data_IF_545440386200
#
_entry.id   IF_545440386200
#
_cell.length_a   1.000
_cell.length_b   1.000
_cell.length_c   1.000
_cell.angle_alpha   90.00
_cell.angle_beta   90.00
_cell.angle_gamma   90.00
#
_symmetry.space_group_name_H-M   'P 1'
#
loop_
_entity.id
_entity.type
_entity.pdbx_description
1 polymer ?
2 non-polymer ?
3 non-polymer ?
4 water ?
#
# COMPACT_ATOMS: atom_id res chain seq x y z
N UNK A 9 19.02 -22.94 16.41
CA UNK A 9 20.06 -23.36 15.44
C UNK A 9 19.49 -24.37 14.42
N UNK A 10 18.65 -25.31 14.85
CA UNK A 10 18.18 -26.40 13.95
C UNK A 10 17.07 -25.84 13.04
N UNK A 11 16.33 -24.83 13.48
CA UNK A 11 15.10 -24.38 12.77
C UNK A 11 15.47 -23.37 11.65
N UNK A 12 16.77 -23.09 11.52
CA UNK A 12 17.32 -21.91 10.81
C UNK A 12 16.71 -21.87 9.40
N UNK A 13 16.46 -23.00 8.73
CA UNK A 13 16.11 -23.07 7.28
C UNK A 13 14.73 -23.66 6.99
N UNK A 14 13.85 -23.91 7.97
CA UNK A 14 12.63 -24.67 7.60
C UNK A 14 11.62 -23.76 6.89
N UNK A 15 11.53 -22.49 7.22
CA UNK A 15 10.40 -21.67 6.69
C UNK A 15 10.57 -21.48 5.17
N UNK A 16 9.46 -21.46 4.46
CA UNK A 16 9.42 -21.23 3.01
C UNK A 16 8.52 -20.01 2.74
N UNK A 17 8.94 -19.13 1.85
CA UNK A 17 8.18 -17.92 1.49
C UNK A 17 7.81 -17.91 0.02
N UNK A 18 6.62 -17.39 -0.28
CA UNK A 18 6.06 -17.22 -1.61
C UNK A 18 5.82 -15.77 -1.87
N UNK A 19 6.02 -15.37 -3.13
CA UNK A 19 5.51 -14.08 -3.58
C UNK A 19 4.56 -14.20 -4.75
N UNK A 20 4.16 -13.05 -5.29
CA UNK A 20 3.05 -12.98 -6.27
C UNK A 20 3.28 -13.98 -7.42
N UNK A 21 4.50 -13.99 -7.96
CA UNK A 21 4.78 -14.79 -9.16
C UNK A 21 4.90 -16.30 -8.85
N UNK A 22 4.80 -16.70 -7.59
CA UNK A 22 4.85 -18.13 -7.17
C UNK A 22 3.44 -18.74 -7.22
N UNK A 23 2.38 -17.93 -7.34
CA UNK A 23 1.00 -18.42 -7.07
C UNK A 23 0.00 -17.89 -8.08
N UNK A 24 -1.09 -18.64 -8.25
CA UNK A 24 -2.31 -18.22 -8.97
C UNK A 24 -3.51 -18.48 -8.10
N UNK A 25 -4.58 -17.73 -8.31
CA UNK A 25 -5.85 -17.97 -7.66
C UNK A 25 -6.70 -18.99 -8.45
N UNK A 26 -7.26 -19.93 -7.74
CA UNK A 26 -8.03 -21.05 -8.35
C UNK A 26 -9.43 -20.50 -8.62
N UNK A 27 -9.94 -20.54 -9.85
CA UNK A 27 -11.33 -20.14 -10.11
C UNK A 27 -12.31 -21.04 -9.37
N UNK A 28 -13.46 -20.44 -9.02
CA UNK A 28 -14.57 -21.09 -8.31
C UNK A 28 -15.93 -20.64 -8.89
N UNK A 29 -17.02 -21.17 -8.36
CA UNK A 29 -18.40 -20.91 -8.86
C UNK A 29 -18.74 -19.43 -8.65
N UNK A 30 -19.13 -18.75 -9.70
CA UNK A 30 -19.49 -17.32 -9.68
C UNK A 30 -20.99 -17.16 -9.91
N UNK A 31 -21.62 -16.31 -9.10
CA UNK A 31 -23.02 -15.86 -9.29
C UNK A 31 -23.05 -14.33 -9.41
N UNK A 32 -21.93 -13.66 -9.21
CA UNK A 32 -21.88 -12.17 -9.20
C UNK A 32 -20.89 -11.76 -10.29
N UNK A 33 -21.35 -10.97 -11.24
CA UNK A 33 -20.52 -10.42 -12.35
C UNK A 33 -19.46 -9.47 -11.78
N UNK A 34 -18.32 -9.34 -12.49
CA UNK A 34 -17.27 -8.41 -12.07
C UNK A 34 -17.88 -7.04 -11.73
N UNK A 35 -18.78 -6.54 -12.59
CA UNK A 35 -19.33 -5.17 -12.45
C UNK A 35 -20.14 -5.05 -11.17
N UNK A 36 -20.65 -6.14 -10.60
CA UNK A 36 -21.53 -6.06 -9.42
C UNK A 36 -20.82 -6.44 -8.11
N UNK A 37 -19.55 -6.82 -8.13
CA UNK A 37 -18.90 -7.17 -6.84
C UNK A 37 -18.74 -5.89 -5.98
N UNK A 38 -18.63 -6.06 -4.68
CA UNK A 38 -18.47 -4.95 -3.72
C UNK A 38 -16.97 -4.80 -3.42
N UNK A 39 -16.39 -3.61 -3.61
CA UNK A 39 -14.93 -3.35 -3.38
C UNK A 39 -14.69 -2.54 -2.10
N UNK A 40 -15.68 -2.39 -1.23
CA UNK A 40 -15.50 -1.51 -0.06
C UNK A 40 -14.77 -2.27 1.05
N UNK A 41 -14.05 -1.57 1.90
CA UNK A 41 -13.35 -2.19 3.03
C UNK A 41 -13.28 -1.18 4.15
N UNK A 42 -13.48 -1.66 5.37
CA UNK A 42 -13.25 -0.82 6.57
C UNK A 42 -11.88 -1.14 7.13
N UNK A 43 -10.92 -0.24 7.00
CA UNK A 43 -9.60 -0.44 7.64
C UNK A 43 -9.77 -0.29 9.16
N UNK A 44 -10.65 0.67 9.55
CA UNK A 44 -11.17 0.78 10.92
C UNK A 44 -12.64 1.15 10.80
N UNK A 45 -13.36 1.15 11.92
CA UNK A 45 -14.79 1.60 11.89
C UNK A 45 -14.91 3.08 11.55
N UNK A 46 -13.87 3.88 11.57
CA UNK A 46 -13.95 5.29 11.14
C UNK A 46 -12.99 5.56 9.96
N UNK A 47 -12.58 4.53 9.24
CA UNK A 47 -11.68 4.68 8.08
C UNK A 47 -12.13 3.66 7.02
N UNK A 48 -13.01 4.12 6.17
CA UNK A 48 -13.74 3.27 5.20
C UNK A 48 -13.33 3.66 3.78
N UNK A 49 -12.99 2.68 2.96
CA UNK A 49 -12.63 2.88 1.54
C UNK A 49 -13.72 2.21 0.69
N UNK A 50 -14.02 2.79 -0.46
CA UNK A 50 -14.89 2.18 -1.48
C UNK A 50 -14.06 1.35 -2.48
N UNK A 51 -12.77 1.57 -2.58
CA UNK A 51 -11.86 0.64 -3.33
C UNK A 51 -10.62 0.40 -2.46
N UNK A 52 -10.05 -0.82 -2.48
CA UNK A 52 -9.02 -1.15 -1.48
C UNK A 52 -7.60 -0.72 -1.93
N UNK A 53 -7.44 0.57 -2.23
CA UNK A 53 -6.21 1.07 -2.85
C UNK A 53 -5.77 2.37 -2.18
N UNK A 54 -4.52 2.36 -1.76
CA UNK A 54 -3.88 3.46 -1.02
C UNK A 54 -2.63 3.90 -1.78
N UNK A 55 -2.47 5.19 -2.03
CA UNK A 55 -1.20 5.73 -2.57
C UNK A 55 -0.15 5.91 -1.47
N UNK A 56 1.09 5.50 -1.73
CA UNK A 56 2.19 5.46 -0.75
C UNK A 56 2.58 6.87 -0.26
N UNK A 57 3.05 6.91 0.98
CA UNK A 57 3.56 8.12 1.66
C UNK A 57 4.97 8.43 1.18
N UNK A 58 5.15 8.62 -0.11
CA UNK A 58 6.48 8.80 -0.73
C UNK A 58 6.49 10.16 -1.45
N UNK A 59 7.66 10.83 -1.45
CA UNK A 59 7.78 12.19 -2.03
C UNK A 59 7.71 12.15 -3.57
N UNK A 60 7.66 10.97 -4.21
CA UNK A 60 7.41 10.81 -5.66
C UNK A 60 6.03 10.21 -5.93
N UNK A 61 5.20 10.04 -4.91
CA UNK A 61 3.84 9.50 -5.14
C UNK A 61 2.74 10.42 -4.61
N UNK A 62 2.77 10.83 -3.35
CA UNK A 62 1.56 11.46 -2.76
C UNK A 62 1.82 12.81 -2.08
N UNK A 63 1.23 13.85 -2.65
CA UNK A 63 0.89 15.11 -1.97
C UNK A 63 -0.60 15.31 -2.19
N UNK A 64 -1.11 16.54 -2.03
CA UNK A 64 -2.58 16.75 -1.97
C UNK A 64 -3.28 16.41 -3.27
N UNK A 65 -2.69 16.67 -4.45
CA UNK A 65 -3.39 16.35 -5.71
C UNK A 65 -3.64 14.84 -5.77
N UNK A 66 -2.63 14.04 -5.43
CA UNK A 66 -2.78 12.57 -5.49
C UNK A 66 -3.81 12.13 -4.43
N UNK A 67 -3.70 12.67 -3.21
CA UNK A 67 -4.64 12.32 -2.10
C UNK A 67 -6.07 12.66 -2.50
N UNK A 68 -6.30 13.80 -3.16
CA UNK A 68 -7.66 14.20 -3.62
C UNK A 68 -8.12 13.22 -4.67
N UNK A 69 -7.27 12.90 -5.65
CA UNK A 69 -7.70 12.04 -6.78
C UNK A 69 -8.03 10.65 -6.21
N UNK A 70 -7.23 10.19 -5.25
CA UNK A 70 -7.43 8.82 -4.69
C UNK A 70 -8.76 8.76 -3.91
N UNK A 71 -9.03 9.72 -3.02
CA UNK A 71 -10.28 9.74 -2.26
C UNK A 71 -11.51 9.91 -3.18
N UNK A 72 -11.41 10.67 -4.25
CA UNK A 72 -12.55 10.83 -5.18
C UNK A 72 -12.90 9.49 -5.82
N UNK A 73 -11.91 8.60 -5.95
CA UNK A 73 -12.13 7.27 -6.59
C UNK A 73 -12.56 6.25 -5.51
N UNK A 74 -12.55 6.64 -4.24
CA UNK A 74 -12.95 5.77 -3.11
C UNK A 74 -11.76 5.17 -2.38
N UNK A 75 -10.52 5.55 -2.74
CA UNK A 75 -9.29 5.11 -2.10
C UNK A 75 -8.78 6.14 -1.11
N UNK A 76 -7.49 6.13 -0.89
CA UNK A 76 -6.82 6.93 0.17
C UNK A 76 -5.43 7.32 -0.29
N UNK A 77 -5.03 8.57 -0.05
CA UNK A 77 -3.64 9.01 -0.17
C UNK A 77 -3.00 9.31 1.14
N UNK A 78 -1.75 8.87 1.31
CA UNK A 78 -0.91 9.21 2.47
C UNK A 78 0.07 10.34 2.07
N UNK A 79 -0.15 11.52 2.64
CA UNK A 79 0.82 12.64 2.45
C UNK A 79 2.17 12.26 3.06
N UNK A 80 3.24 12.34 2.26
CA UNK A 80 4.60 11.99 2.73
C UNK A 80 5.10 13.02 3.75
N UNK A 81 6.14 12.64 4.47
CA UNK A 81 6.68 13.44 5.59
C UNK A 81 8.00 14.14 5.22
N UNK A 82 8.36 14.18 3.94
CA UNK A 82 9.64 14.84 3.50
C UNK A 82 9.34 16.32 3.24
N UNK A 83 8.85 16.99 4.25
CA UNK A 83 8.39 18.40 4.15
C UNK A 83 8.22 18.88 5.58
N UNK A 84 8.08 20.18 5.80
CA UNK A 84 7.96 20.71 7.18
C UNK A 84 6.62 20.25 7.76
N UNK A 85 6.50 20.34 9.08
CA UNK A 85 5.24 20.07 9.82
C UNK A 85 4.16 20.96 9.25
N UNK A 86 4.46 22.26 9.12
CA UNK A 86 3.47 23.25 8.65
C UNK A 86 3.10 22.95 7.21
N UNK A 87 4.05 22.55 6.36
CA UNK A 87 3.72 22.18 4.96
C UNK A 87 2.78 20.95 4.94
N UNK A 88 3.07 19.95 5.73
CA UNK A 88 2.28 18.68 5.73
C UNK A 88 0.86 18.92 6.24
N UNK A 89 0.70 19.73 7.29
CA UNK A 89 -0.62 20.16 7.79
C UNK A 89 -1.39 20.92 6.71
N UNK A 90 -0.73 21.81 5.95
CA UNK A 90 -1.42 22.53 4.85
C UNK A 90 -1.88 21.53 3.79
N UNK A 91 -1.04 20.55 3.43
CA UNK A 91 -1.45 19.55 2.40
C UNK A 91 -2.73 18.82 2.87
N UNK A 92 -2.74 18.33 4.09
CA UNK A 92 -3.92 17.65 4.68
C UNK A 92 -5.12 18.61 4.58
N UNK A 93 -4.93 19.85 5.00
CA UNK A 93 -6.01 20.87 4.97
C UNK A 93 -6.54 21.09 3.55
N UNK A 94 -5.69 21.10 2.50
CA UNK A 94 -6.16 21.24 1.11
C UNK A 94 -7.04 20.06 0.72
N UNK A 95 -6.69 18.85 1.15
CA UNK A 95 -7.55 17.70 0.79
C UNK A 95 -8.90 17.84 1.52
N UNK A 96 -8.85 18.14 2.82
CA UNK A 96 -10.06 18.23 3.67
C UNK A 96 -11.00 19.28 3.06
N UNK A 97 -10.46 20.35 2.48
CA UNK A 97 -11.24 21.50 1.94
C UNK A 97 -11.58 21.30 0.47
N UNK A 98 -11.15 20.23 -0.18
CA UNK A 98 -11.44 20.03 -1.61
C UNK A 98 -12.95 20.01 -1.86
N UNK A 99 -13.39 20.53 -3.02
CA UNK A 99 -14.82 20.66 -3.42
C UNK A 99 -14.92 20.63 -4.96
N UNK A 106 -18.03 12.19 -9.00
CA UNK A 106 -17.27 11.30 -8.07
C UNK A 106 -18.20 10.51 -7.17
N UNK A 107 -19.03 9.61 -7.72
CA UNK A 107 -20.00 8.88 -6.92
C UNK A 107 -19.38 7.84 -5.97
N UNK A 108 -18.11 7.48 -6.16
CA UNK A 108 -17.46 6.47 -5.29
C UNK A 108 -16.57 7.15 -4.26
N UNK A 109 -16.62 8.47 -4.12
CA UNK A 109 -15.70 9.23 -3.23
C UNK A 109 -15.82 8.70 -1.81
N UNK A 110 -14.69 8.63 -1.10
CA UNK A 110 -14.65 8.23 0.31
C UNK A 110 -14.48 9.48 1.14
N UNK A 111 -15.43 9.70 2.03
CA UNK A 111 -15.60 10.97 2.77
C UNK A 111 -15.77 10.68 4.26
N UNK A 112 -15.44 11.65 5.10
CA UNK A 112 -15.57 11.57 6.56
C UNK A 112 -17.04 11.89 6.91
N UNK A 113 -17.37 11.89 8.20
CA UNK A 113 -18.78 12.12 8.67
C UNK A 113 -19.21 13.55 8.27
N UNK A 114 -18.28 14.47 7.96
CA UNK A 114 -18.61 15.86 7.56
C UNK A 114 -18.62 16.03 6.04
N UNK A 115 -18.59 14.93 5.26
CA UNK A 115 -18.64 14.98 3.78
C UNK A 115 -17.36 15.46 3.16
N UNK A 116 -16.23 15.41 3.87
CA UNK A 116 -14.92 15.87 3.36
C UNK A 116 -14.11 14.63 2.98
N UNK A 117 -13.36 14.75 1.91
CA UNK A 117 -12.52 13.65 1.41
C UNK A 117 -11.60 13.17 2.53
N UNK A 118 -11.42 11.86 2.63
CA UNK A 118 -10.50 11.29 3.64
C UNK A 118 -9.06 11.50 3.17
N UNK A 119 -8.14 11.54 4.12
CA UNK A 119 -6.70 11.72 3.85
C UNK A 119 -5.91 11.13 4.99
N UNK A 120 -4.70 10.64 4.68
CA UNK A 120 -3.73 10.26 5.71
C UNK A 120 -2.42 11.00 5.61
N UNK A 121 -1.58 10.86 6.61
CA UNK A 121 -0.27 11.54 6.62
C UNK A 121 0.71 10.69 7.37
N UNK A 122 1.96 10.66 6.87
CA UNK A 122 3.05 9.85 7.43
C UNK A 122 3.80 10.63 8.52
N UNK A 123 4.24 9.94 9.56
CA UNK A 123 5.23 10.46 10.54
C UNK A 123 6.28 9.39 10.76
N UNK A 124 7.45 9.82 11.28
CA UNK A 124 8.55 8.93 11.64
C UNK A 124 8.65 8.83 13.13
N UNK A 125 9.75 8.27 13.63
CA UNK A 125 10.06 8.13 15.07
C UNK A 125 11.28 9.04 15.32
N UNK A 126 11.05 10.32 15.55
CA UNK A 126 12.10 11.36 15.79
C UNK A 126 11.68 12.26 16.94
N UNK A 127 12.50 13.24 17.31
CA UNK A 127 12.19 14.15 18.44
C UNK A 127 10.94 14.98 18.16
N UNK A 128 10.70 15.24 16.90
CA UNK A 128 9.63 16.09 16.32
C UNK A 128 8.24 15.40 16.24
N UNK A 129 8.19 14.08 16.35
CA UNK A 129 6.99 13.28 15.92
C UNK A 129 5.72 13.83 16.60
N UNK A 130 5.75 14.04 17.90
CA UNK A 130 4.50 14.38 18.63
C UNK A 130 3.99 15.76 18.17
N UNK A 131 4.89 16.70 17.81
CA UNK A 131 4.48 18.03 17.30
C UNK A 131 3.89 17.88 15.90
N UNK A 132 4.54 17.06 15.06
CA UNK A 132 4.00 16.76 13.71
C UNK A 132 2.59 16.18 13.84
N UNK A 133 2.40 15.20 14.70
CA UNK A 133 1.07 14.53 14.86
C UNK A 133 0.03 15.58 15.32
N UNK A 134 0.36 16.40 16.31
CA UNK A 134 -0.55 17.44 16.83
C UNK A 134 -1.06 18.34 15.70
N UNK A 135 -0.15 18.86 14.88
CA UNK A 135 -0.54 19.76 13.75
C UNK A 135 -1.36 19.01 12.71
N UNK A 136 -1.04 17.75 12.42
CA UNK A 136 -1.86 16.98 11.46
C UNK A 136 -3.27 16.72 12.01
N UNK A 137 -3.38 16.38 13.28
CA UNK A 137 -4.71 16.19 13.92
C UNK A 137 -5.48 17.52 13.88
N UNK A 138 -4.86 18.64 14.18
CA UNK A 138 -5.54 19.97 14.13
C UNK A 138 -5.98 20.25 12.68
N UNK A 139 -5.31 19.69 11.67
CA UNK A 139 -5.73 19.81 10.26
C UNK A 139 -6.78 18.74 9.91
N UNK A 140 -7.28 17.97 10.87
CA UNK A 140 -8.41 17.00 10.69
C UNK A 140 -7.96 15.84 9.77
N UNK A 141 -6.68 15.44 9.86
CA UNK A 141 -6.25 14.18 9.18
C UNK A 141 -7.12 13.00 9.68
N UNK A 142 -7.46 12.06 8.79
CA UNK A 142 -8.28 10.89 9.11
C UNK A 142 -7.44 9.78 9.69
N UNK A 143 -6.16 9.68 9.32
CA UNK A 143 -5.31 8.56 9.80
C UNK A 143 -3.85 9.03 9.77
N UNK A 144 -3.09 8.67 10.80
CA UNK A 144 -1.62 8.80 10.86
C UNK A 144 -0.99 7.46 10.45
N UNK A 145 0.07 7.52 9.63
CA UNK A 145 0.90 6.35 9.31
C UNK A 145 2.24 6.53 10.00
N UNK A 146 2.49 5.73 10.99
CA UNK A 146 3.85 5.62 11.56
C UNK A 146 4.68 4.76 10.61
N UNK A 147 5.57 5.41 9.85
CA UNK A 147 6.11 4.86 8.59
C UNK A 147 7.60 4.64 8.82
N UNK A 148 8.04 3.41 9.07
CA UNK A 148 9.46 3.15 9.37
C UNK A 148 9.96 1.92 8.60
N UNK A 149 11.28 1.82 8.43
CA UNK A 149 11.91 0.66 7.75
C UNK A 149 11.67 -0.63 8.54
N UNK A 150 11.78 -0.59 9.87
CA UNK A 150 11.71 -1.75 10.76
C UNK A 150 10.71 -1.44 11.89
N UNK A 151 9.44 -1.71 11.64
CA UNK A 151 8.36 -1.46 12.61
C UNK A 151 8.50 -2.30 13.85
N UNK A 152 9.21 -3.45 13.81
CA UNK A 152 9.39 -4.34 14.96
C UNK A 152 10.58 -3.86 15.81
N UNK A 153 10.49 -2.66 16.31
CA UNK A 153 11.61 -2.01 17.04
C UNK A 153 11.04 -1.27 18.24
N UNK A 154 11.78 -1.25 19.34
CA UNK A 154 11.27 -0.64 20.62
C UNK A 154 10.87 0.82 20.39
N UNK A 155 11.67 1.59 19.65
CA UNK A 155 11.41 3.02 19.35
C UNK A 155 10.04 3.19 18.70
N UNK A 156 9.70 2.28 17.78
CA UNK A 156 8.44 2.36 17.04
C UNK A 156 7.30 2.04 18.01
N UNK A 157 7.47 0.99 18.83
CA UNK A 157 6.41 0.56 19.77
C UNK A 157 6.15 1.72 20.76
N UNK A 158 7.18 2.35 21.26
CA UNK A 158 7.03 3.52 22.16
C UNK A 158 6.28 4.67 21.49
N UNK A 159 6.51 4.92 20.21
CA UNK A 159 5.84 6.02 19.51
C UNK A 159 4.36 5.67 19.29
N UNK A 160 4.06 4.44 18.88
CA UNK A 160 2.66 4.00 18.73
C UNK A 160 1.91 4.27 20.05
N UNK A 161 2.47 3.83 21.15
CA UNK A 161 1.86 3.98 22.51
C UNK A 161 1.65 5.47 22.81
N UNK A 162 2.66 6.32 22.56
CA UNK A 162 2.51 7.74 22.98
C UNK A 162 1.42 8.39 22.13
N UNK A 163 1.32 8.06 20.85
CA UNK A 163 0.28 8.64 19.95
C UNK A 163 -1.11 8.15 20.41
N UNK A 164 -1.25 6.87 20.70
CA UNK A 164 -2.55 6.24 21.03
C UNK A 164 -3.03 6.81 22.37
N UNK A 165 -2.11 7.02 23.31
CA UNK A 165 -2.45 7.61 24.62
C UNK A 165 -2.91 9.05 24.42
N UNK A 166 -2.28 9.81 23.55
CA UNK A 166 -2.58 11.27 23.39
C UNK A 166 -3.88 11.41 22.61
N UNK A 167 -4.19 10.49 21.69
CA UNK A 167 -5.34 10.58 20.75
C UNK A 167 -6.08 9.25 20.71
N UNK A 168 -6.92 8.99 21.74
CA UNK A 168 -7.58 7.69 21.87
C UNK A 168 -8.43 7.23 20.69
N UNK A 169 -8.96 8.14 19.90
CA UNK A 169 -9.79 7.81 18.71
C UNK A 169 -9.02 7.96 17.40
N UNK A 170 -7.75 8.41 17.41
CA UNK A 170 -7.05 8.63 16.14
C UNK A 170 -6.77 7.29 15.44
N UNK A 171 -7.13 7.18 14.18
CA UNK A 171 -6.72 6.00 13.36
C UNK A 171 -5.19 5.97 13.26
N UNK A 172 -4.60 4.81 13.56
CA UNK A 172 -3.13 4.62 13.44
C UNK A 172 -2.85 3.40 12.55
N UNK A 173 -2.13 3.67 11.49
CA UNK A 173 -1.44 2.64 10.68
C UNK A 173 0.00 2.62 11.17
N UNK A 174 0.57 1.44 11.43
CA UNK A 174 1.98 1.37 11.80
C UNK A 174 2.67 0.28 10.99
N UNK A 175 3.92 0.55 10.64
CA UNK A 175 4.71 -0.46 9.92
C UNK A 175 6.09 0.07 9.65
N UNK A 176 6.88 -0.69 8.88
CA UNK A 176 6.50 -1.90 8.17
C UNK A 176 7.03 -3.11 8.90
N UNK A 177 6.31 -4.20 8.72
CA UNK A 177 6.67 -5.50 9.33
C UNK A 177 6.41 -6.59 8.32
N UNK A 178 6.84 -7.79 8.67
CA UNK A 178 6.62 -8.99 7.82
C UNK A 178 6.40 -10.25 8.63
N UNK A 179 6.22 -10.17 9.97
CA UNK A 179 5.98 -11.36 10.81
C UNK A 179 4.74 -11.17 11.70
N UNK A 180 4.16 -12.29 12.07
CA UNK A 180 3.09 -12.41 13.09
C UNK A 180 3.53 -11.74 14.39
N UNK A 181 4.76 -11.97 14.83
CA UNK A 181 5.23 -11.43 16.13
C UNK A 181 5.27 -9.91 16.06
N UNK A 182 5.74 -9.34 14.99
CA UNK A 182 5.82 -7.87 14.85
C UNK A 182 4.41 -7.30 14.80
N UNK A 183 3.50 -7.95 14.06
CA UNK A 183 2.10 -7.55 13.89
C UNK A 183 1.47 -7.48 15.31
N UNK A 184 1.68 -8.51 16.09
CA UNK A 184 1.17 -8.64 17.48
C UNK A 184 1.69 -7.46 18.30
N UNK A 185 2.99 -7.15 18.18
CA UNK A 185 3.62 -6.13 19.01
C UNK A 185 3.02 -4.78 18.66
N UNK A 186 2.91 -4.42 17.37
CA UNK A 186 2.34 -3.11 17.01
C UNK A 186 0.90 -3.00 17.50
N UNK A 187 0.13 -4.07 17.40
CA UNK A 187 -1.29 -4.00 17.83
C UNK A 187 -1.33 -3.85 19.37
N UNK A 188 -0.50 -4.56 20.13
CA UNK A 188 -0.46 -4.44 21.61
C UNK A 188 -0.11 -3.00 22.01
N UNK A 189 0.71 -2.28 21.24
CA UNK A 189 1.10 -0.88 21.50
C UNK A 189 -0.07 0.08 21.23
N UNK A 190 -1.05 -0.31 20.39
CA UNK A 190 -2.22 0.54 20.08
C UNK A 190 -2.49 0.77 18.61
N UNK A 191 -1.78 0.13 17.67
CA UNK A 191 -2.05 0.36 16.23
C UNK A 191 -3.42 -0.24 15.85
N UNK A 192 -4.14 0.41 14.94
CA UNK A 192 -5.40 -0.12 14.36
C UNK A 192 -5.10 -1.00 13.13
N UNK A 193 -4.07 -0.63 12.35
CA UNK A 193 -3.79 -1.21 11.00
C UNK A 193 -2.29 -1.48 10.96
N UNK A 194 -1.90 -2.65 10.46
CA UNK A 194 -0.48 -3.02 10.36
C UNK A 194 -0.08 -3.02 8.88
N UNK A 195 0.98 -2.27 8.54
CA UNK A 195 1.44 -2.16 7.14
C UNK A 195 2.60 -3.15 6.93
N UNK A 196 2.42 -4.00 5.94
CA UNK A 196 3.23 -5.20 5.74
C UNK A 196 4.06 -5.04 4.46
N UNK A 197 5.34 -5.32 4.58
CA UNK A 197 6.30 -5.38 3.46
C UNK A 197 7.69 -5.05 3.95
N UNK A 198 8.62 -6.00 3.85
CA UNK A 198 10.05 -5.70 4.16
C UNK A 198 10.83 -6.14 2.91
N UNK A 199 11.07 -5.18 2.04
CA UNK A 199 11.95 -5.26 0.87
C UNK A 199 11.30 -5.51 -0.49
N UNK A 200 9.96 -5.73 -0.65
CA UNK A 200 9.44 -6.07 -1.99
C UNK A 200 9.30 -4.88 -2.96
N UNK A 201 9.48 -3.66 -2.47
CA UNK A 201 9.34 -2.43 -3.29
C UNK A 201 10.16 -2.45 -4.56
N UNK A 202 9.61 -1.91 -5.65
CA UNK A 202 10.28 -1.80 -6.98
C UNK A 202 11.68 -1.19 -6.86
N UNK A 203 11.90 -0.21 -5.97
CA UNK A 203 13.22 0.50 -5.94
C UNK A 203 13.94 0.20 -4.63
N UNK A 204 13.42 -0.76 -3.85
CA UNK A 204 14.00 -1.13 -2.54
C UNK A 204 15.15 -2.13 -2.73
N UNK A 205 16.19 -1.98 -1.90
CA UNK A 205 17.39 -2.84 -1.89
C UNK A 205 17.66 -3.38 -0.48
N UNK A 206 16.72 -3.23 0.44
CA UNK A 206 16.81 -3.83 1.80
C UNK A 206 17.26 -5.29 1.70
N UNK A 207 16.63 -6.07 0.83
CA UNK A 207 16.86 -7.54 0.81
C UNK A 207 18.31 -7.81 0.42
N UNK A 208 18.86 -6.99 -0.45
CA UNK A 208 20.22 -7.17 -0.98
C UNK A 208 21.29 -6.53 -0.08
N UNK A 209 21.04 -5.29 0.37
CA UNK A 209 21.93 -4.47 1.25
C UNK A 209 22.07 -5.16 2.62
N UNK A 210 20.94 -5.54 3.24
CA UNK A 210 20.88 -6.00 4.63
C UNK A 210 20.83 -7.52 4.69
N UNK A 211 20.31 -8.16 3.64
CA UNK A 211 20.12 -9.62 3.59
C UNK A 211 18.80 -10.08 4.16
N UNK A 212 17.82 -9.18 4.35
CA UNK A 212 16.65 -9.43 5.22
C UNK A 212 15.36 -9.29 4.39
N UNK A 213 14.32 -10.03 4.76
CA UNK A 213 12.98 -9.85 4.19
C UNK A 213 12.19 -11.11 4.23
N UNK A 214 10.95 -10.98 3.76
CA UNK A 214 10.01 -12.12 3.69
C UNK A 214 9.27 -11.95 2.37
N UNK A 215 9.24 -12.99 1.50
CA UNK A 215 8.48 -12.91 0.25
C UNK A 215 7.04 -12.47 0.58
N UNK A 216 6.50 -11.64 -0.28
CA UNK A 216 5.39 -10.75 0.13
C UNK A 216 4.08 -11.52 0.36
N UNK A 217 3.78 -12.55 -0.42
CA UNK A 217 2.50 -13.27 -0.20
C UNK A 217 2.58 -13.95 1.16
N UNK A 218 3.70 -14.57 1.51
CA UNK A 218 3.90 -15.16 2.84
C UNK A 218 3.79 -14.05 3.92
N UNK A 219 4.45 -12.91 3.73
CA UNK A 219 4.40 -11.78 4.69
C UNK A 219 2.96 -11.37 4.94
N UNK A 220 2.18 -11.18 3.89
CA UNK A 220 0.75 -10.76 4.01
C UNK A 220 -0.01 -11.82 4.79
N UNK A 221 0.11 -13.08 4.39
CA UNK A 221 -0.64 -14.18 5.00
C UNK A 221 -0.30 -14.34 6.47
N UNK A 222 0.98 -14.31 6.81
CA UNK A 222 1.40 -14.52 8.20
C UNK A 222 0.88 -13.35 9.06
N UNK A 223 1.02 -12.12 8.58
CA UNK A 223 0.62 -10.92 9.34
C UNK A 223 -0.92 -10.85 9.40
N UNK A 224 -1.64 -11.18 8.34
CA UNK A 224 -3.14 -11.16 8.34
C UNK A 224 -3.67 -12.24 9.30
N UNK A 225 -3.02 -13.41 9.34
CA UNK A 225 -3.39 -14.52 10.27
C UNK A 225 -3.33 -13.99 11.72
N UNK A 226 -2.27 -13.24 12.04
CA UNK A 226 -2.15 -12.66 13.39
C UNK A 226 -3.17 -11.52 13.58
N UNK A 227 -3.27 -10.61 12.63
CA UNK A 227 -4.15 -9.42 12.77
C UNK A 227 -5.59 -9.84 13.02
N UNK A 228 -6.06 -10.87 12.36
CA UNK A 228 -7.44 -11.38 12.51
C UNK A 228 -7.72 -11.78 13.98
N UNK A 229 -6.74 -12.30 14.69
CA UNK A 229 -6.85 -12.73 16.10
C UNK A 229 -7.19 -11.49 16.94
N UNK A 230 -6.80 -10.30 16.52
CA UNK A 230 -6.93 -9.03 17.28
C UNK A 230 -8.06 -8.18 16.72
N UNK A 231 -8.74 -8.65 15.70
CA UNK A 231 -9.75 -7.87 14.95
C UNK A 231 -9.20 -6.64 14.24
N UNK A 232 -7.95 -6.67 13.81
CA UNK A 232 -7.31 -5.52 13.15
C UNK A 232 -7.08 -5.86 11.67
N UNK A 233 -6.60 -4.88 10.92
CA UNK A 233 -6.50 -4.98 9.45
C UNK A 233 -5.04 -4.80 9.02
N UNK A 234 -4.76 -5.26 7.80
CA UNK A 234 -3.44 -5.28 7.12
C UNK A 234 -3.52 -4.38 5.89
N UNK A 235 -2.48 -3.64 5.63
CA UNK A 235 -2.19 -3.01 4.32
C UNK A 235 -0.99 -3.76 3.72
N UNK A 236 -1.21 -4.32 2.53
CA UNK A 236 -0.17 -5.02 1.74
C UNK A 236 0.62 -3.96 0.98
N UNK A 237 1.81 -3.63 1.46
CA UNK A 237 2.64 -2.54 0.93
C UNK A 237 3.83 -3.05 0.13
N UNK A 238 3.78 -2.94 -1.20
CA UNK A 238 4.98 -3.20 -2.03
C UNK A 238 4.89 -4.44 -2.90
N UNK A 239 5.59 -4.42 -4.03
CA UNK A 239 5.79 -5.61 -4.84
C UNK A 239 4.71 -5.80 -5.85
N UNK A 240 3.67 -4.99 -5.83
CA UNK A 240 2.55 -5.11 -6.80
C UNK A 240 2.96 -4.49 -8.16
N UNK A 241 2.87 -5.29 -9.24
CA UNK A 241 3.34 -4.89 -10.58
C UNK A 241 2.17 -4.90 -11.55
N UNK A 242 1.16 -5.72 -11.32
CA UNK A 242 -0.01 -5.89 -12.24
C UNK A 242 -1.29 -5.88 -11.42
N UNK A 243 -2.41 -5.61 -12.08
CA UNK A 243 -3.73 -5.64 -11.43
C UNK A 243 -3.96 -6.99 -10.74
N UNK A 244 -3.51 -8.12 -11.32
CA UNK A 244 -3.79 -9.44 -10.74
C UNK A 244 -3.06 -9.60 -9.40
N UNK A 245 -1.95 -8.87 -9.21
CA UNK A 245 -1.20 -8.93 -7.94
C UNK A 245 -2.05 -8.29 -6.82
N UNK A 246 -2.94 -7.38 -7.16
CA UNK A 246 -3.91 -6.85 -6.19
C UNK A 246 -4.87 -7.97 -5.76
N UNK A 247 -5.43 -8.72 -6.69
CA UNK A 247 -6.35 -9.84 -6.31
C UNK A 247 -5.57 -10.75 -5.37
N UNK A 248 -4.33 -11.02 -5.69
CA UNK A 248 -3.50 -11.97 -4.94
C UNK A 248 -3.24 -11.42 -3.54
N UNK A 249 -2.86 -10.17 -3.45
CA UNK A 249 -2.51 -9.56 -2.15
C UNK A 249 -3.72 -9.62 -1.21
N UNK A 250 -4.91 -9.29 -1.73
CA UNK A 250 -6.11 -9.26 -0.90
C UNK A 250 -6.53 -10.70 -0.54
N UNK A 251 -6.51 -11.65 -1.49
CA UNK A 251 -6.81 -13.05 -1.24
C UNK A 251 -5.83 -13.64 -0.20
N UNK A 252 -4.60 -13.13 -0.10
CA UNK A 252 -3.61 -13.59 0.89
C UNK A 252 -3.96 -13.05 2.26
N UNK A 253 -4.89 -12.11 2.37
CA UNK A 253 -5.30 -11.61 3.70
C UNK A 253 -5.30 -10.10 3.79
N UNK A 254 -4.73 -9.40 2.82
CA UNK A 254 -4.69 -7.94 2.89
C UNK A 254 -6.07 -7.36 2.86
N UNK A 255 -6.27 -6.27 3.60
CA UNK A 255 -7.54 -5.52 3.50
C UNK A 255 -7.47 -4.50 2.37
N UNK A 256 -6.31 -3.84 2.19
CA UNK A 256 -6.06 -2.89 1.13
C UNK A 256 -4.59 -3.03 0.72
N UNK A 257 -4.33 -2.59 -0.49
CA UNK A 257 -2.94 -2.53 -1.03
C UNK A 257 -2.46 -1.10 -0.96
N UNK A 258 -1.14 -0.95 -0.82
CA UNK A 258 -0.48 0.34 -1.01
C UNK A 258 0.43 0.26 -2.23
N UNK A 259 0.32 1.27 -3.08
CA UNK A 259 1.02 1.30 -4.38
C UNK A 259 1.98 2.47 -4.41
N UNK A 260 3.20 2.24 -4.89
CA UNK A 260 4.13 3.34 -5.21
C UNK A 260 4.42 3.46 -6.69
N UNK A 261 5.21 2.55 -7.26
CA UNK A 261 5.65 2.64 -8.67
C UNK A 261 4.45 2.67 -9.63
N UNK A 262 3.36 1.97 -9.35
CA UNK A 262 2.23 1.93 -10.33
C UNK A 262 1.53 3.30 -10.39
N UNK A 263 1.72 4.18 -9.41
CA UNK A 263 1.06 5.50 -9.43
C UNK A 263 2.08 6.62 -9.68
N UNK A 264 3.37 6.39 -9.52
CA UNK A 264 4.43 7.42 -9.66
C UNK A 264 4.40 8.04 -11.09
N UNK A 265 4.05 7.29 -12.11
CA UNK A 265 4.00 7.94 -13.45
C UNK A 265 2.78 8.81 -13.73
N UNK A 266 1.82 8.97 -12.81
CA UNK A 266 0.49 9.57 -13.11
C UNK A 266 0.58 11.08 -12.94
N UNK A 267 -0.36 11.78 -13.54
CA UNK A 267 -0.33 13.27 -13.56
C UNK A 267 -0.25 13.83 -12.14
N UNK A 268 -1.02 13.29 -11.21
CA UNK A 268 -1.18 13.87 -9.86
C UNK A 268 0.03 13.56 -8.98
N UNK A 269 0.96 12.71 -9.40
CA UNK A 269 2.15 12.45 -8.56
C UNK A 269 3.04 13.68 -8.54
N UNK A 270 3.79 13.94 -7.45
CA UNK A 270 4.60 15.15 -7.35
C UNK A 270 5.99 15.06 -8.02
N UNK A 271 6.45 13.87 -8.42
CA UNK A 271 7.83 13.67 -8.92
C UNK A 271 8.22 14.63 -10.05
N UNK A 272 9.53 14.82 -10.25
CA UNK A 272 10.13 15.53 -11.43
C UNK A 272 9.85 14.69 -12.69
N UNK A 273 9.54 15.34 -13.81
CA UNK A 273 9.53 14.70 -15.16
C UNK A 273 10.97 14.65 -15.71
N UNK A 274 11.25 13.62 -16.52
CA UNK A 274 12.53 13.42 -17.27
C UNK A 274 12.15 12.95 -18.67
N UNK A 275 12.85 13.46 -19.70
CA UNK A 275 12.73 13.00 -21.11
C UNK A 275 13.88 12.03 -21.39
N UNK A 276 13.57 10.91 -22.01
CA UNK A 276 14.58 9.93 -22.51
C UNK A 276 14.01 9.17 -23.73
N UNK A 277 14.74 9.21 -24.86
CA UNK A 277 14.30 8.57 -26.12
C UNK A 277 12.87 9.01 -26.50
N UNK A 278 12.62 10.33 -26.40
CA UNK A 278 11.35 11.00 -26.75
C UNK A 278 10.16 10.55 -25.90
N UNK A 279 10.40 9.74 -24.86
CA UNK A 279 9.37 9.27 -23.90
C UNK A 279 9.49 10.08 -22.60
N UNK A 280 8.36 10.51 -22.03
CA UNK A 280 8.27 11.24 -20.75
C UNK A 280 8.23 10.21 -19.61
N UNK A 281 8.96 10.50 -18.55
CA UNK A 281 8.98 9.64 -17.34
C UNK A 281 8.74 10.56 -16.16
N UNK A 282 8.38 9.96 -15.04
CA UNK A 282 8.55 10.66 -13.75
C UNK A 282 9.54 9.87 -12.89
N UNK A 283 10.28 10.59 -12.07
CA UNK A 283 11.25 10.02 -11.11
C UNK A 283 10.43 9.21 -10.11
N UNK A 284 11.02 8.09 -9.71
CA UNK A 284 10.53 7.28 -8.59
C UNK A 284 11.74 6.82 -7.77
N UNK A 285 11.75 7.13 -6.48
CA UNK A 285 12.93 6.85 -5.63
C UNK A 285 12.46 6.39 -4.26
N UNK A 286 13.27 5.55 -3.62
CA UNK A 286 13.05 5.11 -2.23
C UNK A 286 13.18 6.28 -1.29
N UNK A 287 12.50 6.19 -0.14
CA UNK A 287 12.71 7.12 0.99
C UNK A 287 13.95 6.62 1.76
N UNK A 288 14.52 5.47 1.38
CA UNK A 288 15.81 4.93 1.84
C UNK A 288 16.95 5.17 0.87
N UNK A 289 16.70 5.87 -0.26
CA UNK A 289 17.74 6.28 -1.26
C UNK A 289 18.50 7.51 -0.73
N UNK A 290 19.76 7.71 -1.16
CA UNK A 290 20.62 8.88 -0.74
C UNK A 290 19.89 10.21 -1.07
N UNK A 291 19.19 10.29 -2.21
CA UNK A 291 18.42 11.47 -2.70
C UNK A 291 17.26 11.83 -1.73
N UNK A 292 16.42 10.88 -1.34
CA UNK A 292 15.22 11.12 -0.49
C UNK A 292 15.65 11.51 0.94
N UNK A 293 16.57 10.76 1.57
CA UNK A 293 17.09 11.09 2.93
C UNK A 293 18.23 12.13 2.78
N UNK A 294 17.87 13.42 2.87
CA UNK A 294 18.78 14.61 2.75
C UNK A 294 17.93 15.88 2.81
N UNK A 309 25.55 8.00 4.54
CA UNK A 309 24.45 7.01 4.73
C UNK A 309 24.89 5.64 4.19
N UNK A 310 24.11 4.62 4.58
CA UNK A 310 24.10 3.29 3.89
C UNK A 310 22.68 3.11 3.37
N UNK A 311 22.43 3.40 2.07
CA UNK A 311 21.06 3.44 1.53
C UNK A 311 20.44 2.04 1.35
N UNK A 312 19.12 1.96 1.45
CA UNK A 312 18.33 0.71 1.17
C UNK A 312 17.32 0.96 0.03
N UNK A 313 17.51 2.04 -0.73
CA UNK A 313 16.77 2.27 -2.00
C UNK A 313 17.70 2.77 -3.09
N UNK A 314 17.26 2.69 -4.36
CA UNK A 314 17.97 3.36 -5.48
C UNK A 314 16.99 4.36 -6.11
N UNK A 315 17.40 5.01 -7.19
CA UNK A 315 16.60 6.04 -7.88
C UNK A 315 16.31 5.51 -9.28
N UNK A 316 15.09 5.73 -9.73
CA UNK A 316 14.65 5.30 -11.06
C UNK A 316 13.59 6.25 -11.61
N UNK A 317 12.98 5.82 -12.70
CA UNK A 317 11.88 6.56 -13.32
C UNK A 317 10.96 5.56 -13.96
N UNK A 318 9.73 5.98 -14.20
CA UNK A 318 8.68 5.13 -14.79
C UNK A 318 7.93 6.00 -15.80
N UNK A 319 7.43 5.41 -16.91
CA UNK A 319 6.81 6.19 -17.99
C UNK A 319 5.66 7.05 -17.45
N UNK A 320 5.49 8.28 -17.94
CA UNK A 320 4.30 9.16 -17.74
C UNK A 320 3.04 8.41 -18.18
N UNK A 321 1.97 8.41 -17.39
CA UNK A 321 0.83 7.49 -17.64
C UNK A 321 -0.48 8.26 -17.74
N UNK A 322 -0.49 9.54 -17.53
CA UNK A 322 -1.76 10.30 -17.55
C UNK A 322 -2.44 10.27 -16.18
N UNK A 323 -3.71 10.69 -16.16
CA UNK A 323 -4.43 10.92 -14.92
C UNK A 323 -4.52 9.62 -14.10
N UNK A 324 -4.32 9.74 -12.80
CA UNK A 324 -4.36 8.56 -11.89
C UNK A 324 -5.70 7.82 -12.01
N UNK A 325 -6.82 8.50 -12.30
CA UNK A 325 -8.14 7.83 -12.44
C UNK A 325 -8.09 6.71 -13.50
N UNK A 326 -7.37 6.91 -14.59
CA UNK A 326 -7.32 5.92 -15.69
C UNK A 326 -6.53 4.66 -15.22
N UNK A 327 -5.48 4.85 -14.46
CA UNK A 327 -4.65 3.74 -13.90
C UNK A 327 -5.50 2.98 -12.86
N UNK A 328 -6.18 3.70 -11.97
CA UNK A 328 -7.02 3.10 -10.91
C UNK A 328 -8.12 2.32 -11.57
N UNK A 329 -8.77 2.88 -12.59
CA UNK A 329 -9.88 2.20 -13.28
C UNK A 329 -9.39 0.82 -13.80
N UNK A 330 -8.21 0.74 -14.43
CA UNK A 330 -7.66 -0.54 -14.96
C UNK A 330 -7.28 -1.49 -13.82
N UNK A 331 -6.69 -0.97 -12.76
CA UNK A 331 -6.28 -1.81 -11.61
C UNK A 331 -7.52 -2.41 -10.95
N UNK A 332 -8.51 -1.56 -10.64
CA UNK A 332 -9.81 -1.99 -10.06
C UNK A 332 -10.51 -2.94 -11.03
N UNK A 333 -10.45 -2.71 -12.33
CA UNK A 333 -11.10 -3.62 -13.28
C UNK A 333 -10.50 -5.03 -13.21
N UNK A 334 -9.18 -5.15 -13.11
CA UNK A 334 -8.50 -6.46 -12.99
C UNK A 334 -8.88 -7.14 -11.70
N UNK A 335 -8.93 -6.38 -10.60
CA UNK A 335 -9.41 -6.90 -9.32
C UNK A 335 -10.84 -7.43 -9.47
N UNK A 336 -11.75 -6.66 -10.09
CA UNK A 336 -13.14 -7.12 -10.22
C UNK A 336 -13.19 -8.42 -11.05
N UNK A 337 -12.46 -8.48 -12.14
CA UNK A 337 -12.36 -9.70 -12.99
C UNK A 337 -11.88 -10.90 -12.16
N UNK A 338 -10.84 -10.73 -11.34
CA UNK A 338 -10.32 -11.80 -10.48
C UNK A 338 -11.37 -12.27 -9.49
N UNK A 339 -12.08 -11.34 -8.87
CA UNK A 339 -13.17 -11.64 -7.95
C UNK A 339 -14.30 -12.41 -8.66
N UNK A 340 -14.65 -12.07 -9.87
CA UNK A 340 -15.64 -12.84 -10.66
C UNK A 340 -15.17 -14.26 -10.93
N UNK A 341 -13.89 -14.45 -11.26
CA UNK A 341 -13.33 -15.79 -11.46
C UNK A 341 -13.34 -16.58 -10.14
N UNK A 342 -13.05 -15.94 -9.00
CA UNK A 342 -13.01 -16.60 -7.68
C UNK A 342 -14.43 -16.77 -7.14
N UNK A 343 -15.43 -16.12 -7.73
CA UNK A 343 -16.80 -16.12 -7.19
C UNK A 343 -16.90 -15.34 -5.91
N UNK A 344 -16.08 -14.31 -5.74
CA UNK A 344 -16.06 -13.44 -4.52
C UNK A 344 -17.04 -12.28 -4.72
N UNK A 345 -18.16 -12.24 -4.00
CA UNK A 345 -19.16 -11.13 -4.14
C UNK A 345 -18.62 -9.87 -3.45
N UNK A 346 -17.64 -10.03 -2.56
CA UNK A 346 -17.05 -8.86 -1.85
C UNK A 346 -15.66 -9.22 -1.32
N UNK A 347 -14.98 -8.27 -0.72
CA UNK A 347 -13.54 -8.50 -0.38
C UNK A 347 -13.42 -9.49 0.75
N UNK A 348 -14.38 -9.53 1.68
CA UNK A 348 -14.38 -10.53 2.76
C UNK A 348 -14.36 -11.96 2.17
N UNK A 349 -15.20 -12.23 1.19
CA UNK A 349 -15.24 -13.53 0.50
C UNK A 349 -13.87 -13.82 -0.14
N UNK A 350 -13.25 -12.83 -0.78
CA UNK A 350 -11.91 -13.01 -1.42
C UNK A 350 -10.88 -13.37 -0.34
N UNK A 351 -10.74 -12.55 0.71
CA UNK A 351 -9.78 -12.81 1.81
C UNK A 351 -10.05 -14.17 2.43
N UNK A 352 -11.32 -14.53 2.70
CA UNK A 352 -11.66 -15.68 3.56
C UNK A 352 -11.73 -16.97 2.72
N UNK A 353 -12.14 -16.94 1.46
CA UNK A 353 -12.51 -18.20 0.78
C UNK A 353 -11.56 -18.50 -0.39
N UNK A 354 -10.86 -17.52 -0.95
CA UNK A 354 -10.13 -17.75 -2.23
C UNK A 354 -8.97 -18.70 -1.94
N UNK A 355 -8.68 -19.59 -2.87
CA UNK A 355 -7.60 -20.60 -2.75
C UNK A 355 -6.53 -20.32 -3.79
N UNK A 356 -5.27 -20.57 -3.42
CA UNK A 356 -4.11 -20.45 -4.33
C UNK A 356 -3.67 -21.83 -4.80
N UNK A 357 -2.99 -21.80 -5.93
CA UNK A 357 -2.18 -22.95 -6.39
C UNK A 357 -0.77 -22.42 -6.68
N UNK A 358 0.24 -23.16 -6.26
CA UNK A 358 1.66 -22.84 -6.48
C UNK A 358 2.08 -23.26 -7.89
N UNK A 359 2.89 -22.43 -8.50
CA UNK A 359 3.38 -22.71 -9.88
C UNK A 359 4.91 -22.59 -9.89
N UNK A 360 5.56 -23.23 -10.85
CA UNK A 360 7.01 -23.10 -11.07
C UNK A 360 7.27 -21.87 -11.94
N UNK A 361 8.51 -21.64 -12.33
CA UNK A 361 8.82 -20.66 -13.37
C UNK A 361 8.22 -20.99 -14.71
N UNK A 362 8.00 -22.28 -15.02
CA UNK A 362 7.31 -22.67 -16.26
C UNK A 362 5.83 -22.27 -16.17
N UNK A 363 5.17 -22.50 -15.03
CA UNK A 363 3.81 -21.97 -14.77
C UNK A 363 3.71 -20.47 -15.05
N UNK A 364 4.67 -19.71 -14.51
CA UNK A 364 4.71 -18.23 -14.65
C UNK A 364 4.84 -17.91 -16.14
N UNK A 365 5.71 -18.60 -16.85
CA UNK A 365 5.94 -18.28 -18.30
C UNK A 365 4.66 -18.58 -19.11
N UNK A 366 3.91 -19.61 -18.75
CA UNK A 366 2.61 -19.92 -19.41
C UNK A 366 1.56 -18.83 -19.11
N UNK A 367 1.63 -18.23 -17.92
CA UNK A 367 0.60 -17.29 -17.40
C UNK A 367 0.72 -15.96 -18.15
N UNK A 368 1.94 -15.54 -18.49
CA UNK A 368 2.18 -14.37 -19.38
C UNK A 368 1.94 -14.81 -20.81
N UNK A 369 1.67 -13.83 -21.72
CA UNK A 369 1.69 -14.12 -23.15
C UNK A 369 3.02 -14.81 -23.51
N UNK A 370 3.04 -15.70 -24.50
CA UNK A 370 4.28 -16.43 -24.87
C UNK A 370 4.17 -16.92 -26.32
N UNK A 371 5.32 -17.10 -27.01
CA UNK A 371 5.45 -17.80 -28.33
C UNK A 371 4.72 -17.04 -29.46
N UNK A 372 4.52 -15.73 -29.32
CA UNK A 372 3.91 -14.87 -30.37
C UNK A 372 4.61 -13.52 -30.31
N UNK A 373 4.84 -12.90 -31.46
CA UNK A 373 5.45 -11.56 -31.50
C UNK A 373 4.36 -10.55 -31.13
N UNK A 374 4.57 -9.76 -30.07
CA UNK A 374 3.57 -8.75 -29.60
C UNK A 374 3.86 -7.41 -30.27
N UNK A 375 2.83 -6.81 -30.86
CA UNK A 375 2.84 -5.54 -31.64
C UNK A 375 2.22 -4.45 -30.74
N UNK A 376 1.08 -4.79 -30.14
CA UNK A 376 0.20 -3.89 -29.35
C UNK A 376 -0.02 -4.53 -27.97
N UNK A 377 0.19 -3.78 -26.89
CA UNK A 377 -0.16 -4.24 -25.51
C UNK A 377 -1.48 -3.61 -25.06
N UNK A 378 -1.82 -3.71 -23.78
CA UNK A 378 -3.09 -3.14 -23.29
C UNK A 378 -2.77 -2.25 -22.12
N UNK A 379 -3.70 -1.32 -21.80
CA UNK A 379 -3.50 -0.45 -20.65
C UNK A 379 -3.08 -1.27 -19.43
N UNK A 380 -3.60 -2.49 -19.27
CA UNK A 380 -3.46 -3.29 -18.01
C UNK A 380 -2.36 -4.37 -18.15
N UNK A 381 -1.65 -4.42 -19.28
CA UNK A 381 -0.53 -5.39 -19.43
C UNK A 381 0.65 -4.74 -20.20
X LIG B 1 6.09 -0.49 -4.97
X LIG B 1 6.30 -0.20 -3.55
X LIG B 1 4.61 -0.28 -5.21
X LIG B 1 6.48 -1.93 -5.26
X LIG B 1 6.87 0.44 -5.73
X LIG C 1 -11.35 -4.01 20.35
X LIG C 1 -11.39 -5.28 19.76
X LIG C 1 -10.22 -3.94 21.31
X LIG C 1 -8.98 -3.80 20.57
X LIG C 1 -10.38 -2.80 22.30
X LIG C 1 -10.50 -1.52 21.69
X LIG D 1 -10.32 -10.40 8.11
X LIG D 1 -10.28 -11.03 6.81
X LIG D 1 -11.35 -9.29 8.16
X LIG D 1 -12.58 -9.80 7.66
X LIG D 1 -11.58 -8.66 9.52
X LIG D 1 -12.11 -7.34 9.40
#
# INVERSE_FOLDING_TARGET
>A
MGHHHHHHWESKFSKEGLTFDDVLLVPAKSEVLPRDVDLSVELTKTLKLNIPVISAGMDTVTESAMAIAMARQGGLGIIHKNMSIEQQAEQVDKVKRSERGSGSEFPNSSKDIHGRLIVGAAVGVTGDTMTRVKKLVEANVDVIVIDTAHGHSQGVLNTVTKIRETYPELNIIAGNVATAEATRALIEAGADVVKVGIGPGSICTTRVVAGVGVPQITAIYDCATEARKHGKTIIADGGIKFSGDITKALAAGGHAVMLGSLLAGTSESPGETEIYQGRRFKVYRGMGSVAAMEKGSKDRYFQEENKKFVPEGIEGRTPYKGPVEETVYQLVGGLRSGMGYCGSKDLRALREEAQFIRMTGAGLRESHPHDVQITKESPNYTIS
>B hetero
1 PO4 P O1 O2 O3 O4
>C hetero
1 GOL C1 O1 C2 O2 C3 O3
>D hetero
1 GOL C1 O1 C2 O2 C3 O3
#
